data_IF_836508509013
#
_entry.id   IF_836508509013
#
_cell.length_a   1.000
_cell.length_b   1.000
_cell.length_c   1.000
_cell.angle_alpha   90.00
_cell.angle_beta   90.00
_cell.angle_gamma   90.00
#
_symmetry.space_group_name_H-M   'P 1'
#
loop_
_entity.id
_entity.type
_entity.pdbx_description
1 polymer ?
#
# COMPACT_ATOMS: atom_id res chain seq x y z
N UNK A 1 -3.29 -10.35 -12.40
CA UNK A 1 -3.74 -9.45 -11.37
C UNK A 1 -5.16 -8.48 -11.77
N UNK A 2 -5.63 -8.19 -11.17
CA UNK A 2 -6.94 -7.08 -11.42
C UNK A 2 -6.46 -5.71 -11.03
N UNK A 3 -6.60 -5.08 -12.06
CA UNK A 3 -6.17 -3.64 -11.18
C UNK A 3 -7.53 -3.00 -10.63
N UNK A 4 -6.94 -1.82 -9.58
CA UNK A 4 -8.00 -1.46 -8.29
C UNK A 4 -7.84 -0.09 -8.30
N UNK A 5 -8.71 0.85 -8.79
CA UNK A 5 -8.93 2.22 -8.14
C UNK A 5 -8.42 2.65 -6.67
N UNK A 6 -7.35 2.76 -7.08
CA UNK A 6 -6.50 4.14 -5.46
C UNK A 6 -6.82 5.68 -5.43
N UNK A 7 -7.22 6.12 -4.11
CA UNK A 7 -7.65 7.61 -3.75
C UNK A 7 -6.31 7.56 -2.64
N UNK A 8 -6.33 8.91 -2.54
CA UNK A 8 -5.20 9.93 -1.52
C UNK A 8 -5.92 10.25 -0.10
N UNK A 9 -5.41 10.39 1.00
CA UNK A 9 -6.33 11.05 1.77
C UNK A 9 -5.80 12.88 1.23
N UNK A 10 -6.60 13.62 0.84
CA UNK A 10 -6.40 14.98 1.09
C UNK A 10 -5.31 15.83 2.18
N UNK A 11 -6.21 15.43 3.87
CA UNK A 11 -5.52 15.63 4.53
C UNK A 11 -4.49 14.39 5.22
N UNK A 12 -3.76 15.06 6.13
CA UNK A 12 -2.89 14.29 6.45
C UNK A 12 -3.54 13.89 7.81
N UNK A 13 -3.18 12.07 8.41
CA UNK A 13 -3.98 11.64 9.29
C UNK A 13 -2.30 12.32 10.92
N UNK A 14 -3.18 11.75 12.29
CA UNK A 14 -2.63 12.18 12.94
C UNK A 14 -0.70 12.11 13.53
N UNK A 15 -0.18 11.17 12.59
CA UNK A 15 1.06 10.58 12.02
C UNK A 15 1.39 11.33 11.24
N UNK A 16 1.08 12.58 10.21
CA UNK A 16 1.46 13.09 9.49
C UNK A 16 1.30 12.38 8.10
N UNK A 17 0.99 11.42 7.94
CA UNK A 17 1.10 10.77 6.57
C UNK A 17 -0.66 10.95 5.95
N UNK A 18 -0.32 10.88 4.48
CA UNK A 18 -1.70 11.00 3.55
C UNK A 18 -1.68 9.53 3.70
N UNK A 19 -2.83 8.88 3.63
CA UNK A 19 -2.80 7.18 3.59
C UNK A 19 -3.51 6.97 1.95
N UNK A 20 -2.98 5.99 1.50
CA UNK A 20 -3.58 5.70 0.23
C UNK A 20 -4.84 4.70 0.33
N UNK A 21 -5.77 4.76 -0.03
CA UNK A 21 -6.79 3.37 -0.11
C UNK A 21 -7.05 3.32 -1.19
N UNK A 22 -7.43 1.73 -1.61
CA UNK A 22 -8.45 1.58 -2.33
C UNK A 22 -10.22 1.77 -2.54
N UNK A 23 -10.80 1.87 -3.50
CA UNK A 23 -12.16 2.00 -3.55
C UNK A 23 -13.12 1.33 -2.97
N UNK A 24 -13.24 0.21 -2.16
CA UNK A 24 -13.81 -0.79 -0.90
C UNK A 24 -13.23 -0.47 -0.12
N UNK A 25 -11.76 0.66 0.67
CA UNK A 25 -11.51 0.58 1.90
C UNK A 25 -12.64 1.18 2.58
N UNK A 26 -13.48 0.76 3.51
CA UNK A 26 -13.96 1.80 4.70
C UNK A 26 -13.56 2.89 5.58
N UNK A 27 -12.19 2.77 5.88
CA UNK A 27 -10.76 3.80 6.38
C UNK A 27 -10.80 5.11 5.27
N UNK A 28 -11.57 4.33 4.34
CA UNK A 28 -11.13 5.88 3.50
C UNK A 28 -12.20 7.23 4.07
N UNK A 29 -11.50 8.53 4.03
CA UNK A 29 -12.49 9.30 4.56
C UNK A 29 -13.59 9.73 3.09
N UNK A 30 -14.57 10.50 3.24
CA UNK A 30 -15.72 10.98 2.17
C UNK A 30 -14.75 11.34 1.41
N UNK A 31 -15.84 11.71 0.33
CA UNK A 31 -15.34 11.61 -1.36
C UNK A 31 -14.94 13.18 -1.55
N UNK A 32 -15.07 14.00 -0.62
CA UNK A 32 -14.44 15.60 -0.73
C UNK A 32 -13.22 15.34 -0.29
N UNK A 33 -12.78 14.88 0.28
CA UNK A 33 -11.36 14.62 1.08
C UNK A 33 -10.74 13.43 0.45
N UNK A 34 -10.78 13.03 -0.32
CA UNK A 34 -9.93 12.29 -1.51
C UNK A 34 -9.54 13.16 -2.45
N UNK A 35 -8.17 12.45 -3.00
CA UNK A 35 -7.75 12.87 -4.28
C UNK A 35 -7.28 11.25 -5.41
N UNK A 36 -8.31 11.30 -6.36
CA UNK A 36 -8.21 10.32 -7.22
C UNK A 36 -7.08 10.49 -7.75
N UNK A 37 -6.28 9.31 -7.54
CA UNK A 37 -4.64 8.47 -8.40
C UNK A 37 -4.85 8.07 -9.51
N UNK A 38 -6.18 7.05 -9.67
CA UNK A 38 -6.33 6.50 -10.73
C UNK A 38 -6.52 4.79 -10.45
N UNK A 39 -6.04 4.14 -11.60
CA UNK A 39 -6.47 2.82 -12.24
C UNK A 39 -4.86 1.91 -11.84
N UNK A 40 -4.41 0.95 -10.85
CA UNK A 40 -2.93 0.72 -10.41
C UNK A 40 -3.02 -0.58 -10.57
N UNK A 41 -2.49 -1.57 -11.00
CA UNK A 41 -2.17 -2.83 -10.94
C UNK A 41 -1.63 -3.45 -9.47
N UNK A 42 -1.17 -2.54 -8.52
CA UNK A 42 -0.71 -2.65 -6.92
C UNK A 42 -0.70 -1.27 -6.26
N UNK A 43 -0.28 -1.43 -5.10
CA UNK A 43 -0.37 -0.19 -4.26
C UNK A 43 0.66 0.60 -4.48
N UNK A 44 2.22 0.14 -4.95
CA UNK A 44 3.39 0.40 -5.20
C UNK A 44 3.49 1.53 -6.13
N UNK A 45 2.57 1.66 -7.26
CA UNK A 45 2.07 1.92 -8.34
C UNK A 45 1.69 3.19 -7.60
N UNK A 46 0.15 2.90 -7.07
CA UNK A 46 -0.53 4.18 -6.39
C UNK A 46 0.48 4.83 -5.88
N UNK A 47 1.38 4.10 -4.47
CA UNK A 47 2.24 5.66 -3.96
C UNK A 47 3.39 6.18 -4.70
N UNK A 48 3.66 5.51 -5.95
CA UNK A 48 4.44 6.60 -6.47
C UNK A 48 3.79 7.78 -7.14
N UNK A 49 2.69 7.40 -7.48
CA UNK A 49 1.85 8.47 -8.05
C UNK A 49 1.36 9.51 -7.02
N UNK A 50 0.93 9.07 -5.70
CA UNK A 50 0.57 9.67 -4.36
C UNK A 50 1.76 10.73 -4.33
N UNK A 51 3.16 10.06 -4.34
CA UNK A 51 4.25 11.27 -4.02
C UNK A 51 4.47 11.98 -4.97
N UNK A 52 3.92 12.57 -5.83
CA UNK A 52 3.84 13.78 -6.56
C UNK A 52 3.12 14.58 -6.26
N UNK A 53 2.01 14.10 -5.72
CA UNK A 53 1.23 15.04 -4.57
C UNK A 53 2.04 15.60 -3.45
N UNK A 54 2.42 15.07 -2.57
CA UNK A 54 2.71 15.04 -1.11
C UNK A 54 4.15 13.98 -0.90
N UNK A 55 5.29 14.40 -0.30
CA UNK A 55 6.16 13.78 -0.05
C UNK A 55 6.02 12.39 1.01
N UNK A 56 4.80 13.12 2.17
CA UNK A 56 4.34 12.15 3.49
C UNK A 56 3.50 11.70 2.69
N UNK A 57 3.40 10.73 1.70
CA UNK A 57 2.12 9.61 1.70
C UNK A 57 2.54 8.22 2.06
N UNK A 58 1.96 7.57 2.51
CA UNK A 58 2.10 5.84 3.25
C UNK A 58 0.39 5.22 2.53
N UNK A 59 0.59 3.76 2.59
CA UNK A 59 0.20 3.28 2.26
C UNK A 59 -1.48 2.26 3.52
N UNK A 60 -2.02 2.26 2.83
CA UNK A 60 -3.28 2.23 4.34
C UNK A 60 -2.80 0.38 4.67
N UNK A 61 -2.90 -0.08 5.75
CA UNK A 61 -2.50 -1.24 5.82
C UNK A 61 -3.23 -2.31 5.54
N UNK A 62 -4.35 -1.73 5.75
CA UNK A 62 -5.71 -2.52 6.04
C UNK A 62 -6.14 -3.00 4.59
N UNK A 63 -6.68 -2.17 3.27
CA UNK A 63 -6.55 -1.97 1.93
C UNK A 63 -5.44 -1.97 0.99
N UNK A 64 -4.45 -1.58 1.25
CA UNK A 64 -3.28 -1.75 0.40
C UNK A 64 -2.00 -2.55 0.56
N UNK A 65 -2.96 -4.11 0.94
CA UNK A 65 -2.48 -5.48 1.36
C UNK A 65 -0.97 -5.53 -0.20
N UNK A 66 0.36 -5.58 0.59
CA UNK A 66 0.79 -5.93 -0.64
C UNK A 66 0.81 -7.21 -1.01
N UNK A 67 0.25 -7.41 -2.20
CA UNK A 67 0.11 -8.75 -2.59
C UNK A 67 1.16 -8.92 -3.82
N UNK A 68 2.29 -8.79 -2.64
CA UNK A 68 3.28 -9.37 -3.29
C UNK A 68 3.85 -10.26 -2.45
N UNK A 69 3.21 -11.22 -1.85
CA UNK A 69 3.73 -13.16 -1.49
C UNK A 69 4.40 -13.34 -3.38
N UNK A 70 4.29 -12.81 -4.03
CA UNK A 70 6.17 -13.62 -4.37
C UNK A 70 6.92 -13.87 -3.53
N UNK A 71 6.47 -14.92 -2.36
CA UNK A 71 7.74 -15.04 -1.70
C UNK A 71 8.97 -15.73 -2.97
N UNK A 72 9.44 -15.28 -3.22
CA UNK A 72 10.57 -15.95 -4.53
C UNK A 72 11.07 -17.35 -3.56
N UNK A 73 11.48 -17.80 -4.39
CA UNK A 73 11.83 -19.22 -4.17
C UNK A 73 13.44 -19.02 -3.58
N UNK A 74 13.70 -18.33 -3.69
CA UNK A 74 15.11 -17.62 -2.58
C UNK A 74 14.65 -17.53 -1.13
N UNK A 75 13.77 -16.46 -1.08
CA UNK A 75 13.15 -15.82 -0.21
C UNK A 75 12.62 -16.91 1.12
N UNK A 76 12.17 -18.27 0.37
CA UNK A 76 11.70 -19.16 1.08
C UNK A 76 12.95 -20.57 1.49
N UNK A 77 13.49 -20.28 0.80
CA UNK A 77 15.05 -20.83 1.00
C UNK A 77 15.71 -20.52 2.22
N UNK A 78 15.95 -19.36 2.26
CA UNK A 78 16.83 -18.58 3.32
C UNK A 78 15.89 -18.80 4.68
N UNK A 79 15.07 -19.09 4.63
CA UNK A 79 14.02 -18.64 5.85
C UNK A 79 13.92 -20.25 6.46
N UNK A 80 13.90 -21.45 5.52
CA UNK A 80 13.85 -22.97 5.81
C UNK A 80 15.17 -23.11 6.20
N UNK A 81 16.48 -22.49 5.75
CA UNK A 81 18.09 -22.84 6.11
C UNK A 81 18.15 -22.16 7.53
N UNK A 82 17.58 -20.48 7.55
CA UNK A 82 18.04 -20.19 8.78
C UNK A 82 17.07 -20.51 10.37
N UNK A 83 16.12 -21.56 10.09
CA UNK A 83 15.42 -22.27 11.25
C UNK A 83 16.03 -23.35 12.10
N UNK A 84 17.52 -23.67 10.73
CA UNK A 84 17.96 -24.80 11.66
C UNK A 84 19.60 -24.09 12.38
N UNK A 85 19.51 -23.33 13.19
CA UNK A 85 20.83 -22.92 13.73
C UNK A 85 20.34 -21.93 15.13
N UNK A 86 20.02 -22.18 16.00
CA UNK A 86 20.95 -21.80 16.97
C UNK A 86 20.07 -22.14 18.41
N UNK A 87 20.39 -23.64 19.33
CA UNK A 87 20.46 -23.72 21.09
C UNK A 87 18.90 -23.86 21.32
#
# INVERSE_FOLDING_TARGET
>A
MKEQFYYLNREPFKDGNRYIHTYECELKPAPLFLIKLGFFKNSNQALKEAKKYFSNASLCDKCCVKTDEFISHSFLYQYNNNSQGTL
#
